data_IF_146231959105
#
_entry.id   IF_146231959105
#
_cell.length_a   1.000
_cell.length_b   1.000
_cell.length_c   1.000
_cell.angle_alpha   90.00
_cell.angle_beta   90.00
_cell.angle_gamma   90.00
#
_symmetry.space_group_name_H-M   'P 1'
#
loop_
_entity.id
_entity.type
_entity.pdbx_description
1 polymer ?
#
# COMPACT_ATOMS: atom_id res chain seq x y z
N UNK A 1 -26.38 1.99 -6.41
CA UNK A 1 -25.53 3.16 -6.09
C UNK A 1 -24.93 2.67 -7.82
N UNK A 2 -24.35 3.47 -8.62
CA UNK A 2 -23.59 3.81 -10.06
C UNK A 2 -21.71 3.03 -9.55
N UNK A 3 -21.64 1.98 -9.68
CA UNK A 3 -20.33 1.41 -9.36
C UNK A 3 -19.52 1.97 -9.96
N UNK A 4 -18.56 3.04 -9.75
CA UNK A 4 -17.31 3.83 -10.41
C UNK A 4 -16.65 3.18 -11.69
N UNK A 5 -16.34 3.53 -12.57
CA UNK A 5 -15.55 3.03 -13.20
C UNK A 5 -14.33 2.53 -12.91
N UNK A 6 -13.54 2.96 -12.27
CA UNK A 6 -12.57 2.47 -11.26
C UNK A 6 -12.49 1.44 -10.53
N UNK A 7 -13.99 0.96 -9.55
CA UNK A 7 -14.51 0.19 -8.83
C UNK A 7 -14.07 -1.36 -9.56
N UNK A 8 -14.64 -1.19 -10.87
CA UNK A 8 -14.90 -2.44 -11.84
C UNK A 8 -13.29 -2.64 -12.85
N UNK A 9 -12.70 -1.53 -13.02
CA UNK A 9 -11.44 -1.48 -13.59
C UNK A 9 -10.07 -2.48 -12.58
N UNK A 10 -10.25 -1.91 -11.25
CA UNK A 10 -9.68 -2.65 -10.17
C UNK A 10 -9.81 -3.91 -10.17
N UNK A 11 -11.02 -3.87 -9.68
CA UNK A 11 -11.76 -5.52 -9.37
C UNK A 11 -11.56 -6.73 -10.65
N UNK A 12 -11.70 -5.77 -11.65
CA UNK A 12 -11.10 -6.63 -13.09
C UNK A 12 -9.92 -7.05 -12.79
N UNK A 13 -8.27 -6.05 -12.51
CA UNK A 13 -7.31 -6.78 -12.26
C UNK A 13 -6.88 -7.38 -10.83
N UNK A 14 -7.92 -7.18 -10.07
CA UNK A 14 -7.23 -8.06 -8.94
C UNK A 14 -8.23 -9.33 -9.21
N UNK A 15 -8.88 -10.08 -9.93
CA UNK A 15 -10.10 -11.27 -10.50
C UNK A 15 -8.64 -12.33 -11.46
N UNK A 16 -7.80 -11.25 -12.04
CA UNK A 16 -6.68 -11.79 -13.39
C UNK A 16 -6.14 -11.95 -12.84
N UNK A 17 -5.54 -12.20 -11.12
CA UNK A 17 -4.08 -12.31 -10.77
C UNK A 17 -4.34 -13.27 -9.67
N UNK A 18 -3.86 -14.69 -10.07
CA UNK A 18 -3.82 -15.69 -9.30
C UNK A 18 -3.47 -15.74 -7.85
N UNK A 19 -2.62 -14.54 -7.43
CA UNK A 19 -1.86 -14.34 -5.75
C UNK A 19 -3.07 -13.91 -5.18
N UNK A 20 -4.24 -12.99 -5.35
CA UNK A 20 -4.92 -12.16 -4.57
C UNK A 20 -5.93 -13.49 -4.14
N UNK A 21 -5.58 -13.80 -2.71
CA UNK A 21 -6.79 -14.48 -2.05
C UNK A 21 -7.82 -13.61 -1.88
N UNK A 22 -9.36 -14.72 -1.07
CA UNK A 22 -10.02 -13.55 -0.76
C UNK A 22 -11.04 -14.48 0.30
N UNK A 23 -11.68 -13.61 1.11
CA UNK A 23 -12.84 -14.17 2.35
C UNK A 23 -13.28 -13.06 2.80
N UNK A 24 -14.71 -12.95 2.67
CA UNK A 24 -15.04 -11.91 3.74
C UNK A 24 -15.77 -10.63 3.30
N UNK A 25 -16.59 -9.47 4.29
CA UNK A 25 -17.45 -8.28 3.76
C UNK A 25 -16.47 -7.03 3.58
N UNK A 26 -15.48 -6.62 3.46
CA UNK A 26 -14.65 -5.93 3.03
C UNK A 26 -14.11 -6.20 1.87
N UNK A 27 -14.30 -8.24 1.64
CA UNK A 27 -13.92 -8.80 0.43
C UNK A 27 -14.82 -9.08 -0.59
N UNK A 28 -16.33 -8.47 0.35
CA UNK A 28 -17.71 -8.03 -0.61
C UNK A 28 -17.16 -6.74 -1.87
N UNK A 29 -16.29 -5.60 -0.76
CA UNK A 29 -16.44 -4.16 -2.21
C UNK A 29 -14.56 -4.46 -2.80
N UNK A 30 -13.77 -4.96 -2.33
CA UNK A 30 -12.59 -5.29 -2.61
C UNK A 30 -11.76 -3.67 -2.48
N UNK A 31 -12.48 -2.71 -3.07
CA UNK A 31 -11.58 -1.09 -3.58
C UNK A 31 -13.05 -0.42 -2.91
N UNK A 32 -12.62 0.50 -1.87
CA UNK A 32 -13.43 1.77 -1.38
C UNK A 32 -12.20 2.90 -1.70
N UNK A 33 -13.73 4.01 -2.37
CA UNK A 33 -13.08 5.07 -2.56
C UNK A 33 -13.70 6.27 -1.68
N UNK A 34 -12.92 7.48 -1.41
CA UNK A 34 -13.88 8.30 -0.39
C UNK A 34 -13.45 9.73 -1.00
N UNK A 35 -14.66 10.70 -1.43
CA UNK A 35 -14.46 11.78 -1.47
C UNK A 35 -13.98 12.84 -0.56
N UNK A 36 -13.49 12.31 0.87
CA UNK A 36 -12.63 13.35 1.45
C UNK A 36 -11.69 12.07 2.04
N UNK A 37 -10.80 11.91 1.73
CA UNK A 37 -9.36 11.32 2.10
C UNK A 37 -9.12 11.58 3.95
N UNK A 38 -8.74 10.80 4.69
CA UNK A 38 -7.44 11.03 5.94
C UNK A 38 -6.14 11.25 6.02
N UNK A 39 -5.83 10.38 4.50
CA UNK A 39 -4.32 10.36 4.76
C UNK A 39 -3.72 11.22 2.77
N UNK A 40 -5.04 11.47 2.40
CA UNK A 40 -5.37 12.45 1.15
C UNK A 40 -4.91 13.84 1.80
N UNK A 41 -4.07 14.47 0.81
CA UNK A 41 -3.53 15.83 1.26
C UNK A 41 -4.99 17.26 0.70
N UNK A 42 -5.06 18.00 1.56
CA UNK A 42 -6.33 18.83 1.35
C UNK A 42 -7.52 17.95 1.99
N UNK A 43 -7.64 16.51 2.38
CA UNK A 43 -9.03 15.58 2.72
C UNK A 43 -9.21 15.81 1.46
N UNK A 44 -8.52 15.72 0.47
CA UNK A 44 -9.10 15.06 -1.06
C UNK A 44 -9.07 13.66 -1.21
N UNK A 45 -9.92 13.50 -2.67
CA UNK A 45 -10.09 11.94 -2.75
C UNK A 45 -8.58 11.08 -2.21
N UNK A 46 -9.20 9.77 -2.25
CA UNK A 46 -8.44 8.69 -1.63
C UNK A 46 -9.23 7.04 -1.81
N UNK A 47 -8.21 6.22 -1.83
CA UNK A 47 -8.97 4.86 -2.63
C UNK A 47 -8.26 4.19 -1.80
N UNK A 48 -8.42 2.87 -1.24
CA UNK A 48 -8.18 2.02 -0.86
C UNK A 48 -8.09 0.60 -1.60
N UNK A 49 -7.77 -0.73 -1.84
CA UNK A 49 -7.90 -2.00 -2.47
C UNK A 49 -7.31 -2.90 -1.32
N UNK A 50 -7.98 -4.34 -1.62
CA UNK A 50 -7.22 -5.13 -0.91
C UNK A 50 -6.52 -5.85 -2.07
N UNK A 51 -5.40 -6.50 -1.76
CA UNK A 51 -4.52 -7.14 -3.01
C UNK A 51 -4.73 -8.23 -2.44
N UNK A 52 -4.03 -8.51 -1.14
CA UNK A 52 -3.89 -10.01 -0.78
C UNK A 52 -4.89 -9.78 0.68
N UNK A 53 -5.07 -10.53 1.04
CA UNK A 53 -6.21 -10.88 2.41
C UNK A 53 -5.82 -12.50 2.95
N UNK A 54 -3.93 -12.37 3.04
CA UNK A 54 -3.51 -13.97 3.97
C UNK A 54 -3.40 -13.42 5.19
N UNK A 55 -4.25 -13.84 6.04
CA UNK A 55 -3.34 -13.72 7.81
C UNK A 55 -2.39 -14.63 8.38
N UNK A 56 -1.68 -15.66 7.20
CA UNK A 56 -0.61 -16.21 8.07
C UNK A 56 0.79 -15.36 7.44
N UNK A 57 0.25 -14.98 5.97
CA UNK A 57 1.39 -13.81 5.35
C UNK A 57 1.37 -12.84 5.74
N UNK A 58 0.49 -11.77 5.95
CA UNK A 58 0.06 -10.37 6.17
C UNK A 58 -1.17 -9.81 5.08
N UNK A 59 -1.14 -8.42 5.07
CA UNK A 59 -1.86 -7.60 4.66
C UNK A 59 -1.75 -7.03 3.50
N UNK A 60 -1.86 -7.53 1.90
CA UNK A 60 -1.66 -6.07 1.25
C UNK A 60 -2.59 -4.90 0.77
N UNK A 61 -2.31 -4.09 0.96
CA UNK A 61 -3.05 -3.13 0.22
C UNK A 61 -2.83 -2.19 -0.74
N UNK A 62 -3.63 -2.01 -2.05
CA UNK A 62 -3.00 -0.89 -2.82
C UNK A 62 -3.85 0.53 -2.25
N UNK A 63 -3.18 1.52 -2.48
CA UNK A 63 -3.57 2.85 -2.34
C UNK A 63 -3.28 3.82 -3.48
N UNK A 64 -4.30 4.72 -3.33
CA UNK A 64 -4.11 6.07 -4.10
C UNK A 64 -4.59 7.18 -3.30
N UNK A 65 -3.75 8.21 -3.01
CA UNK A 65 -3.93 9.38 -2.54
C UNK A 65 -3.31 10.59 -3.19
N UNK A 66 -4.13 11.83 -2.91
CA UNK A 66 -2.97 13.20 -3.18
C UNK A 66 -1.72 13.53 -2.10
N UNK A 67 -0.92 13.51 -2.89
CA UNK A 67 0.20 13.77 -1.66
C UNK A 67 0.44 15.78 -1.75
N UNK A 68 1.27 15.98 -0.52
CA UNK A 68 1.87 17.44 -0.28
C UNK A 68 2.91 17.78 -1.76
N UNK A 69 2.22 18.74 -2.44
CA UNK A 69 3.59 19.23 -3.31
C UNK A 69 4.98 19.73 -2.97
N UNK A 70 4.90 20.35 -1.97
CA UNK A 70 5.83 21.21 -0.88
C UNK A 70 6.68 19.62 -0.34
N UNK A 71 5.81 18.62 0.27
CA UNK A 71 6.85 17.69 0.98
C UNK A 71 7.52 16.37 0.19
N UNK A 72 7.60 16.72 -1.26
CA UNK A 72 7.94 15.88 -2.38
C UNK A 72 9.05 16.51 -2.69
N UNK A 73 10.59 15.92 -3.03
CA UNK A 73 11.37 16.08 -4.02
C UNK A 73 11.23 15.22 -5.25
N UNK A 74 10.02 14.80 -5.19
CA UNK A 74 9.49 14.11 -6.50
C UNK A 74 8.44 14.96 -7.37
N UNK A 75 7.41 15.32 -6.74
CA UNK A 75 6.06 16.09 -6.99
C UNK A 75 6.81 17.47 -7.54
N UNK A 76 7.82 18.14 -6.85
CA UNK A 76 8.46 18.89 -7.93
C UNK A 76 9.63 18.50 -8.96
N UNK A 77 9.59 17.58 -9.63
CA UNK A 77 10.14 17.66 -10.80
C UNK A 77 9.36 17.13 -11.87
N UNK A 78 7.88 16.35 -11.47
CA UNK A 78 7.12 16.31 -12.37
C UNK A 78 5.84 16.80 -12.37
N UNK A 79 5.42 17.49 -11.36
CA UNK A 79 4.18 18.04 -11.25
C UNK A 79 3.07 17.16 -10.82
N UNK A 80 3.29 16.09 -10.55
CA UNK A 80 2.76 14.69 -10.60
C UNK A 80 2.20 15.12 -8.77
N UNK A 81 0.64 14.66 -8.18
CA UNK A 81 0.41 15.26 -7.05
C UNK A 81 -0.52 14.00 -6.51
N UNK A 82 -0.31 12.86 -7.02
CA UNK A 82 -1.29 11.43 -6.78
C UNK A 82 -0.12 10.32 -7.01
N UNK A 83 -0.40 9.70 -5.75
CA UNK A 83 0.67 8.96 -5.44
C UNK A 83 -0.38 7.26 -5.88
N UNK A 84 0.16 6.44 -6.49
CA UNK A 84 -0.50 5.20 -5.98
C UNK A 84 0.33 4.10 -5.67
N UNK A 85 0.77 3.36 -4.89
CA UNK A 85 1.14 2.31 -3.71
C UNK A 85 0.78 1.51 -4.02
N UNK A 86 1.71 0.36 -3.50
CA UNK A 86 1.65 -1.32 -2.84
C UNK A 86 1.90 -1.07 -1.50
N UNK A 87 1.42 -1.91 -0.35
CA UNK A 87 1.71 -1.54 0.66
C UNK A 87 1.33 -3.01 1.96
N UNK A 88 2.48 -2.95 2.58
CA UNK A 88 2.06 -4.39 3.30
C UNK A 88 1.64 -3.78 4.66
N UNK A 89 0.72 -4.21 5.23
CA UNK A 89 0.11 -3.53 6.55
C UNK A 89 -0.24 -5.04 7.56
N UNK A 90 0.66 -4.89 8.41
CA UNK A 90 0.87 -5.79 9.85
C UNK A 90 -0.68 -5.64 10.29
N UNK A 91 -1.16 -4.99 10.34
CA UNK A 91 -2.78 -4.85 10.80
C UNK A 91 -4.13 -5.38 9.56
N UNK A 92 -5.21 -5.85 10.02
CA UNK A 92 -6.21 -6.14 8.38
C UNK A 92 -6.91 -4.59 8.67
N UNK A 93 -7.08 -3.74 7.84
CA UNK A 93 -7.48 -2.36 7.42
C UNK A 93 -8.74 -2.82 6.80
N UNK A 94 -10.30 -3.27 7.66
CA UNK A 94 -11.81 -3.76 7.61
C UNK A 94 -12.47 -2.65 8.54
N UNK A 95 -14.03 -2.19 8.45
CA UNK A 95 -15.00 -1.56 9.09
C UNK A 95 -16.14 -1.62 8.54
N UNK A 96 -17.05 -1.14 9.15
CA UNK A 96 -18.31 -1.43 8.71
C UNK A 96 -19.02 0.08 8.69
N UNK A 97 -17.60 0.94 8.28
CA UNK A 97 -18.36 2.05 7.48
C UNK A 97 -17.19 3.12 6.69
N UNK A 98 -17.27 3.38 5.48
CA UNK A 98 -16.23 4.00 4.63
C UNK A 98 -15.37 4.81 5.43
N UNK A 99 -16.21 5.43 6.33
CA UNK A 99 -15.24 6.62 7.10
C UNK A 99 -14.33 6.02 8.27
N UNK A 100 -15.38 4.92 8.73
CA UNK A 100 -14.04 4.17 9.70
C UNK A 100 -13.03 3.57 8.86
N UNK A 101 -13.43 3.20 7.94
CA UNK A 101 -12.36 2.05 7.23
C UNK A 101 -10.91 3.46 7.07
N UNK A 102 -11.33 4.93 6.74
CA UNK A 102 -10.33 5.45 6.62
C UNK A 102 -9.84 5.85 7.50
N UNK A 103 -10.56 6.10 8.69
CA UNK A 103 -10.24 6.48 9.59
C UNK A 103 -9.06 5.41 9.98
N UNK A 104 -9.15 4.37 10.31
CA UNK A 104 -8.63 3.17 10.68
C UNK A 104 -7.01 3.11 9.79
N UNK A 105 -7.25 3.15 8.38
CA UNK A 105 -6.30 3.28 7.72
C UNK A 105 -4.84 4.45 8.12
N UNK A 106 -5.11 5.75 8.29
CA UNK A 106 -4.53 6.65 8.97
C UNK A 106 -3.75 6.54 10.11
N UNK A 107 -4.62 5.51 11.65
CA UNK A 107 -4.40 5.47 12.25
C UNK A 107 -3.38 4.27 12.38
N UNK A 108 -3.47 2.98 11.77
CA UNK A 108 -2.17 2.13 11.49
C UNK A 108 -1.11 2.82 10.65
N UNK A 109 -1.10 3.31 9.88
CA UNK A 109 -0.27 4.05 8.43
C UNK A 109 0.47 5.15 8.96
N UNK A 110 0.02 5.84 9.30
CA UNK A 110 0.32 7.94 9.67
C UNK A 110 0.36 7.22 11.30
N UNK A 111 -0.12 6.88 12.25
CA UNK A 111 -0.21 7.41 13.73
C UNK A 111 0.76 5.95 14.36
N UNK A 112 0.55 5.07 13.76
CA UNK A 112 1.01 3.77 14.11
C UNK A 112 2.24 3.47 13.63
N UNK A 113 2.88 4.02 12.18
CA UNK A 113 3.92 3.30 11.06
C UNK A 113 3.65 2.01 11.18
N UNK A 114 2.65 1.33 11.10
CA UNK A 114 2.13 -0.04 11.18
C UNK A 114 2.60 -0.78 9.47
N UNK A 115 3.21 -0.61 9.18
CA UNK A 115 3.40 -0.69 7.62
C UNK A 115 5.13 -1.05 7.07
N UNK A 116 5.02 -2.01 6.13
CA UNK A 116 6.28 -2.06 5.36
C UNK A 116 6.01 -2.14 4.06
N UNK A 117 7.51 -1.10 3.56
CA UNK A 117 7.94 -1.36 1.81
C UNK A 117 7.40 -2.81 1.42
N UNK A 118 7.09 -2.97 -0.16
CA UNK A 118 7.05 -3.83 -0.73
C UNK A 118 8.68 -3.71 -1.57
N UNK A 119 8.98 -4.67 -1.67
CA UNK A 119 10.14 -5.02 -2.85
C UNK A 119 9.75 -4.88 -4.37
N UNK A 120 10.60 -3.98 -5.27
CA UNK A 120 10.04 -3.30 -6.34
C UNK A 120 11.43 -4.03 -7.14
N UNK A 121 10.84 -4.92 -8.62
CA UNK A 121 11.61 -5.48 -9.30
C UNK A 121 11.94 -4.32 -10.78
N UNK A 122 10.93 -3.57 -10.76
CA UNK A 122 11.25 -2.43 -11.57
C UNK A 122 10.58 -1.36 -11.04
N UNK A 123 11.43 -0.08 -11.70
CA UNK A 123 10.87 1.53 -10.61
C UNK A 123 9.13 1.58 -10.46
N UNK A 124 8.56 1.13 -11.30
CA UNK A 124 7.43 1.84 -11.41
C UNK A 124 5.93 0.79 -10.81
N UNK A 125 6.71 -0.55 -10.12
CA UNK A 125 5.80 -1.48 -9.59
C UNK A 125 5.01 -1.63 -8.46
N UNK A 126 5.42 -0.87 -7.86
CA UNK A 126 4.95 -0.25 -5.93
C UNK A 126 4.54 0.91 -5.86
N UNK A 127 5.04 2.41 -6.46
CA UNK A 127 4.82 2.87 -6.27
C UNK A 127 4.99 3.89 -7.40
N UNK A 128 4.41 4.72 -7.65
CA UNK A 128 3.77 5.42 -9.08
C UNK A 128 3.45 7.14 -8.64
N UNK A 129 3.68 7.78 -9.17
CA UNK A 129 3.41 9.32 -8.98
C UNK A 129 2.60 9.73 -10.82
N UNK A 130 1.54 9.99 -10.24
CA UNK A 130 0.77 10.67 -11.48
C UNK A 130 -0.15 12.31 -11.23
N UNK A 131 -0.16 12.55 -12.78
CA UNK A 131 -0.93 13.87 -12.54
C UNK A 131 -2.29 14.00 -11.88
N UNK A 132 -3.03 13.04 -12.25
CA UNK A 132 -4.30 12.38 -11.93
C UNK A 132 -5.06 11.84 -10.79
N UNK A 133 -5.78 11.38 -10.33
CA UNK A 133 -6.24 10.12 -9.73
C UNK A 133 -6.51 9.52 -10.62
N UNK A 134 -7.18 9.69 -11.91
CA UNK A 134 -7.14 9.00 -12.87
C UNK A 134 -6.18 7.81 -13.41
N UNK A 135 -5.24 8.80 -13.49
CA UNK A 135 -4.13 7.92 -13.97
C UNK A 135 -3.09 7.01 -12.73
N UNK A 136 -3.26 7.72 -11.64
CA UNK A 136 -2.75 6.88 -10.51
C UNK A 136 -3.19 5.53 -10.19
N UNK A 137 -5.19 6.02 -10.64
CA UNK A 137 -5.40 4.10 -9.93
C UNK A 137 -5.38 3.23 -11.38
N UNK A 138 -5.28 4.05 -12.50
CA UNK A 138 -4.58 2.99 -13.78
C UNK A 138 -3.36 2.25 -13.66
N UNK A 139 -2.55 3.22 -13.06
CA UNK A 139 -1.18 2.86 -12.57
C UNK A 139 -1.55 1.68 -11.13
N UNK A 140 -2.41 1.76 -10.43
CA UNK A 140 -2.22 0.93 -9.55
C UNK A 140 -3.04 -0.10 -9.62
N UNK A 141 -3.57 -0.55 -10.79
CA UNK A 141 -4.60 -1.49 -12.04
C UNK A 141 -3.52 -1.93 -12.59
N UNK A 142 -2.61 -1.27 -13.06
CA UNK A 142 -1.45 -2.13 -13.65
C UNK A 142 -0.48 -2.84 -12.36
N UNK A 143 -0.22 -2.12 -11.41
CA UNK A 143 0.54 -2.69 -10.10
C UNK A 143 0.27 -4.25 -9.62
N UNK A 144 -1.34 -3.94 -9.73
CA UNK A 144 -2.03 -5.22 -8.70
C UNK A 144 -2.07 -6.31 -10.09
N UNK A 145 -1.90 -6.02 -11.26
CA UNK A 145 -1.75 -7.14 -12.35
C UNK A 145 -0.37 -8.01 -12.12
N UNK A 146 0.74 -7.28 -11.84
CA UNK A 146 2.22 -7.31 -12.12
C UNK A 146 2.40 -7.57 -10.22
N UNK A 147 1.22 -8.06 -9.33
CA UNK A 147 1.88 -8.45 -7.72
C UNK A 147 2.03 -9.96 -8.22
N UNK A 148 3.23 -9.87 -7.39
CA UNK A 148 3.39 -11.43 -6.84
C UNK A 148 3.54 -11.44 -5.57
N UNK A 149 3.12 -12.26 -4.52
CA UNK A 149 3.70 -12.26 -2.93
C UNK A 149 5.08 -12.66 -2.91
N UNK A 150 5.59 -13.72 -3.28
CA UNK A 150 6.91 -13.86 -2.94
C UNK A 150 7.89 -13.44 -3.54
N UNK A 151 7.40 -12.49 -4.24
CA UNK A 151 8.73 -11.34 -4.84
C UNK A 151 8.87 -10.03 -4.73
N UNK A 152 7.13 -10.03 -3.73
CA UNK A 152 7.20 -8.60 -2.84
C UNK A 152 6.92 -8.43 -1.31
N UNK A 153 7.21 -9.46 -0.84
CA UNK A 153 7.05 -9.87 0.57
C UNK A 153 7.92 -11.58 0.46
N UNK A 154 8.72 -11.81 0.14
CA UNK A 154 9.36 -13.20 0.15
C UNK A 154 10.99 -13.01 0.90
N UNK A 155 11.35 -13.85 1.12
CA UNK A 155 12.62 -13.87 2.60
C UNK A 155 13.81 -13.06 1.51
N UNK A 156 14.56 -12.09 2.11
CA UNK A 156 15.68 -11.33 2.07
C UNK A 156 16.43 -12.02 1.06
N UNK A 157 16.20 -12.01 -0.31
CA UNK A 157 17.38 -12.90 -1.12
C UNK A 157 17.96 -11.94 -2.00
N UNK A 158 18.86 -11.48 -0.83
CA UNK A 158 20.53 -10.98 -1.12
C UNK A 158 21.45 -11.67 -2.16
N UNK A 159 20.43 -13.13 -2.52
CA UNK A 159 20.97 -14.18 -3.14
C UNK A 159 20.41 -14.37 -4.04
N UNK A 160 20.03 -13.94 -5.29
CA UNK A 160 19.78 -14.79 -6.55
C UNK A 160 20.83 -14.42 -7.74
N UNK A 161 20.84 -15.62 -8.05
CA UNK A 161 22.21 -15.81 -9.02
C UNK A 161 22.44 -14.36 -9.92
N UNK A 162 23.30 -13.44 -9.91
CA UNK A 162 23.63 -12.71 -11.01
C UNK A 162 22.56 -11.54 -11.43
N UNK A 163 21.63 -12.09 -11.33
CA UNK A 163 20.46 -11.48 -12.58
C UNK A 163 19.15 -10.38 -12.26
N UNK A 164 18.54 -10.15 -10.60
CA UNK A 164 17.86 -9.78 -10.65
C UNK A 164 18.17 -9.03 -8.87
N UNK A 165 18.16 -7.50 -8.24
CA UNK A 165 18.27 -6.96 -7.60
C UNK A 165 17.19 -6.61 -7.31
N UNK A 166 15.78 -7.00 -5.60
CA UNK A 166 14.70 -6.46 -5.55
C UNK A 166 15.07 -5.18 -4.50
N UNK A 167 14.84 -4.28 -5.05
CA UNK A 167 15.22 -3.44 -4.00
C UNK A 167 14.06 -2.76 -3.02
N UNK A 168 14.08 -2.58 -2.29
CA UNK A 168 12.79 -1.90 -0.65
C UNK A 168 12.75 -0.53 -1.42
N UNK A 169 11.58 -0.76 -2.14
CA UNK A 169 10.81 1.18 -2.36
C UNK A 169 11.06 1.70 -1.27
N UNK A 170 11.53 2.87 -1.24
CA UNK A 170 11.09 3.46 0.24
C UNK A 170 10.03 4.35 0.41
N UNK A 171 9.92 5.20 -1.04
CA UNK A 171 9.05 6.04 -1.78
C UNK A 171 7.71 6.28 -0.91
N UNK A 172 7.30 4.93 -0.80
CA UNK A 172 5.37 5.17 0.11
C UNK A 172 6.03 5.69 1.40
N UNK A 173 7.20 6.11 2.37
CA UNK A 173 7.62 6.66 3.24
C UNK A 173 7.12 8.50 3.54
N UNK A 174 7.40 9.33 2.08
CA UNK A 174 7.60 9.84 2.03
C UNK A 174 5.95 10.10 1.21
N UNK A 175 5.19 9.54 0.78
CA UNK A 175 3.67 9.52 0.67
C UNK A 175 2.71 9.79 2.18
N UNK A 176 3.54 9.34 2.97
CA UNK A 176 2.15 9.43 4.46
C UNK A 176 2.73 10.62 5.55
N UNK A 177 4.00 11.54 4.82
CA UNK A 177 4.29 12.46 5.40
C UNK A 177 5.16 12.12 6.89
N UNK A 178 5.75 10.35 6.25
CA UNK A 178 6.19 10.24 7.71
C UNK A 178 7.97 10.45 7.33
N UNK A 179 8.45 11.23 8.80
CA UNK A 179 9.77 10.97 8.87
C UNK A 179 9.95 9.78 9.15
N UNK A 180 11.20 8.98 8.48
CA UNK A 180 11.77 7.34 8.67
C UNK A 180 12.01 7.77 10.73
N UNK A 181 10.85 7.24 11.41
CA UNK A 181 11.32 7.03 12.70
C UNK A 181 11.82 5.64 12.62
N UNK A 182 13.18 5.69 12.62
CA UNK A 182 14.08 3.90 12.35
C UNK A 182 13.53 3.33 12.00
N UNK A 183 13.65 2.50 10.58
CA UNK A 183 13.32 1.23 10.29
C UNK A 183 14.58 0.67 10.45
N UNK A 184 14.70 -0.20 11.82
CA UNK A 184 15.74 -0.85 12.10
C UNK A 184 16.19 -1.94 11.65
N UNK A 185 15.68 -2.32 10.98
CA UNK A 185 15.56 -3.99 10.37
C UNK A 185 14.85 -5.36 10.88
N UNK A 186 14.83 -4.72 12.29
CA UNK A 186 15.16 -5.60 13.43
C UNK A 186 13.34 -6.29 13.23
N UNK A 187 13.14 -7.82 12.98
CA UNK A 187 11.87 -8.26 13.34
C UNK A 187 11.52 -8.01 14.90
N UNK A 188 10.44 -7.30 15.34
CA UNK A 188 9.67 -7.51 16.57
C UNK A 188 9.33 -9.02 16.80
N UNK A 189 9.22 -10.21 16.09
CA UNK A 189 9.58 -11.57 17.01
C UNK A 189 10.74 -11.71 17.50
N UNK A 190 11.78 -11.09 17.45
CA UNK A 190 13.27 -11.57 18.41
C UNK A 190 13.54 -11.19 19.36
N UNK A 191 12.88 -10.35 20.40
CA UNK A 191 12.43 -10.27 21.97
C UNK A 191 11.66 -11.63 22.84
N UNK A 192 11.91 -12.58 22.55
CA UNK A 192 11.32 -13.24 23.15
C UNK A 192 12.44 -13.52 24.15
N UNK A 193 13.16 -12.60 24.99
CA UNK A 193 14.03 -12.61 26.38
C UNK A 193 13.57 -11.78 27.23
N UNK A 194 12.28 -12.42 27.68
CA UNK A 194 11.87 -11.99 29.16
C UNK A 194 12.54 -13.22 30.44
N UNK A 195 13.61 -12.52 31.14
CA UNK A 195 14.33 -12.80 32.21
C UNK A 195 13.21 -12.29 33.34
N UNK A 196 12.94 -13.37 33.67
CA UNK A 196 12.12 -12.75 35.21
C UNK A 196 12.66 -12.01 36.27
N UNK A 197 11.94 -10.52 36.19
CA UNK A 197 12.41 -9.72 37.67
C UNK A 197 11.47 -10.13 39.13
N UNK A 198 12.41 -10.18 40.19
CA UNK A 198 12.00 -10.65 40.92
C UNK A 198 10.74 -10.79 42.18
#
# INVERSE_FOLDING_TARGET
MPVSGYIKLLGNALKANPDTRWSGILSAHRVVETESGYLSFNRDRELLALVSDDPEKGYVYGHVLRVDPEDQEQASRSGAVWAALLLFVHERLDADTEDLLFQRCRYWIQTRGRYSPCHAQERDDVFVMADSFEEAVAALAEMIRRFDYELRLGPRHDQLDGETRYVLDMRCFSAYGGIMASWDGTDPASEKGHEPCP
#
